data_IF_256884658925
#
_entry.id   IF_256884658925
#
_cell.length_a   1.000
_cell.length_b   1.000
_cell.length_c   1.000
_cell.angle_alpha   90.00
_cell.angle_beta   90.00
_cell.angle_gamma   90.00
#
_symmetry.space_group_name_H-M   'P 1'
#
loop_
_entity.id
_entity.type
_entity.pdbx_description
1 polymer ?
#
# COMPACT_ATOMS: atom_id res chain seq x y z
N UNK A 1 37.41 2.06 -13.64
CA UNK A 1 36.19 2.63 -13.49
C UNK A 1 35.42 2.07 -12.12
N UNK A 2 35.40 2.52 -10.92
CA UNK A 2 35.64 1.49 -9.93
C UNK A 2 33.24 1.38 -10.58
N UNK A 3 33.36 -0.16 -9.92
CA UNK A 3 32.26 -0.96 -10.46
C UNK A 3 31.24 -0.11 -8.97
N UNK A 4 30.09 0.73 -9.19
CA UNK A 4 29.14 1.30 -9.03
C UNK A 4 28.21 0.39 -8.68
N UNK A 5 28.39 -0.68 -7.78
CA UNK A 5 27.60 -1.84 -6.77
C UNK A 5 26.10 -0.91 -6.85
N UNK A 6 25.55 -1.26 -7.58
CA UNK A 6 23.95 -0.93 -7.68
C UNK A 6 23.08 -1.53 -7.14
N UNK A 7 22.22 -1.11 -5.47
CA UNK A 7 21.77 -1.73 -4.50
C UNK A 7 20.78 -2.12 -5.19
N UNK A 8 19.95 -3.71 -4.46
CA UNK A 8 18.61 -3.77 -5.14
C UNK A 8 17.93 -3.24 -4.45
N UNK A 9 16.80 -2.42 -5.42
CA UNK A 9 15.53 -1.66 -4.87
C UNK A 9 14.40 -2.60 -4.06
N UNK A 10 13.39 -1.74 -3.56
CA UNK A 10 12.48 -2.66 -2.81
C UNK A 10 11.32 -1.35 -3.78
N UNK A 11 10.17 -1.85 -3.98
CA UNK A 11 9.18 -1.27 -4.56
C UNK A 11 7.98 -0.90 -3.19
N UNK A 12 7.86 0.03 -2.89
CA UNK A 12 6.54 0.25 -2.71
C UNK A 12 5.29 0.98 -3.21
N UNK A 13 4.30 -0.03 -3.68
CA UNK A 13 2.93 0.41 -5.01
C UNK A 13 1.52 0.61 -3.81
N UNK A 14 1.03 1.73 -3.54
CA UNK A 14 0.12 1.80 -2.87
C UNK A 14 -0.64 3.24 -3.05
N UNK A 15 -0.94 3.30 -2.36
CA UNK A 15 -2.08 4.84 -2.00
C UNK A 15 -1.57 6.16 -1.21
N UNK A 16 -2.78 6.84 -0.72
CA UNK A 16 -1.90 7.91 0.02
C UNK A 16 -1.21 7.16 1.70
N UNK A 17 -1.84 5.78 2.28
CA UNK A 17 -0.90 5.55 3.19
C UNK A 17 0.75 5.14 2.82
N UNK A 18 0.88 4.37 1.93
CA UNK A 18 2.22 4.06 1.33
C UNK A 18 2.73 5.40 0.96
N UNK A 19 2.37 6.66 0.69
CA UNK A 19 2.46 8.03 0.16
C UNK A 19 3.29 8.61 1.64
N UNK A 20 2.41 8.84 2.73
CA UNK A 20 2.52 8.71 4.05
C UNK A 20 3.46 8.22 4.99
N UNK A 21 3.68 6.71 4.45
CA UNK A 21 4.80 6.13 5.17
C UNK A 21 6.32 6.45 5.06
N UNK A 22 6.68 7.29 4.42
CA UNK A 22 7.74 7.95 4.08
C UNK A 22 7.83 9.11 4.99
N UNK A 23 7.26 9.80 5.79
CA UNK A 23 6.79 11.13 6.70
C UNK A 23 7.87 10.54 8.21
N UNK A 24 9.13 10.90 9.18
CA UNK A 24 9.35 10.83 9.79
C UNK A 24 8.46 10.93 10.93
N UNK A 25 7.19 11.42 10.95
CA UNK A 25 6.46 11.80 11.77
C UNK A 25 5.49 10.24 12.28
N UNK A 26 5.60 10.13 10.75
CA UNK A 26 4.07 8.71 10.76
C UNK A 26 4.93 7.32 11.14
N UNK A 27 6.37 7.01 10.88
CA UNK A 27 7.48 6.51 11.21
C UNK A 27 7.01 4.95 10.31
N UNK A 28 6.18 5.12 9.10
CA UNK A 28 5.46 4.15 8.40
C UNK A 28 6.51 3.27 7.71
N UNK A 29 6.01 2.11 7.08
CA UNK A 29 7.02 1.17 6.09
C UNK A 29 8.20 1.81 5.33
N UNK A 30 7.73 3.03 4.47
CA UNK A 30 8.61 3.73 3.92
C UNK A 30 9.72 4.65 4.97
N UNK A 31 9.82 5.14 5.64
CA UNK A 31 10.89 5.19 6.35
C UNK A 31 11.52 4.30 6.67
N UNK A 32 10.85 3.07 6.77
CA UNK A 32 12.05 2.18 7.68
C UNK A 32 12.76 1.22 6.35
N UNK A 33 12.06 1.21 4.95
CA UNK A 33 12.69 0.70 4.00
C UNK A 33 13.20 1.36 2.98
N UNK A 34 13.13 2.25 2.61
CA UNK A 34 13.69 3.59 1.59
C UNK A 34 12.84 3.45 0.28
N UNK A 35 13.93 3.88 -0.91
CA UNK A 35 13.24 4.64 -1.82
C UNK A 35 12.24 4.64 -3.04
N UNK A 36 11.14 5.51 -3.48
CA UNK A 36 10.10 5.83 -3.33
C UNK A 36 9.70 5.26 -4.61
N UNK A 37 8.47 4.87 -4.80
CA UNK A 37 7.59 5.07 -5.68
C UNK A 37 5.90 4.80 -5.15
N UNK A 38 5.42 6.21 -5.13
CA UNK A 38 4.08 6.19 -4.35
C UNK A 38 3.31 7.47 -5.24
N UNK A 39 1.44 7.48 -5.63
CA UNK A 39 0.64 8.06 -6.71
C UNK A 39 -0.51 7.90 -6.35
N UNK A 40 -0.88 9.23 -6.86
CA UNK A 40 -2.20 9.65 -6.63
C UNK A 40 -3.60 9.17 -8.42
N UNK A 41 -2.76 8.22 -8.93
CA UNK A 41 -3.21 7.47 -10.04
C UNK A 41 -2.85 6.47 -10.90
N UNK A 42 -3.26 5.26 -9.41
CA UNK A 42 -2.48 3.95 -9.67
C UNK A 42 -1.96 3.27 -10.73
N UNK A 43 -3.12 3.16 -11.51
CA UNK A 43 -2.73 2.40 -13.15
C UNK A 43 -1.92 2.87 -13.75
N UNK A 44 -2.12 4.10 -14.22
CA UNK A 44 -0.89 4.76 -15.08
C UNK A 44 0.85 4.71 -14.25
N UNK A 45 0.56 5.20 -12.74
CA UNK A 45 1.96 4.73 -12.34
C UNK A 45 2.33 3.50 -12.08
N UNK A 46 1.44 2.23 -11.82
CA UNK A 46 1.73 1.10 -12.16
C UNK A 46 2.72 0.78 -13.47
N UNK A 47 2.42 0.89 -14.73
CA UNK A 47 3.15 0.66 -15.79
C UNK A 47 4.40 1.16 -16.30
N UNK A 48 4.18 2.83 -15.18
CA UNK A 48 5.81 3.47 -15.09
C UNK A 48 6.80 2.84 -14.01
N UNK A 49 6.04 2.33 -12.80
CA UNK A 49 6.61 1.45 -12.31
C UNK A 49 7.43 0.02 -12.89
N UNK A 50 6.62 -0.66 -13.90
CA UNK A 50 6.88 -1.66 -14.77
C UNK A 50 7.96 -1.40 -15.39
N UNK A 51 7.65 -0.41 -16.36
CA UNK A 51 8.85 0.30 -17.38
C UNK A 51 10.43 0.13 -16.45
N UNK A 52 9.98 0.76 -15.49
CA UNK A 52 11.33 1.47 -14.88
C UNK A 52 12.36 0.32 -14.58
N UNK A 53 11.38 -0.32 -13.62
CA UNK A 53 11.73 -1.89 -12.86
C UNK A 53 12.54 -3.00 -13.71
N UNK A 54 12.06 -2.83 -15.42
CA UNK A 54 12.11 -3.91 -16.16
C UNK A 54 13.29 -3.69 -17.14
N UNK A 55 14.22 -2.19 -16.99
CA UNK A 55 14.88 -1.31 -17.82
C UNK A 55 16.08 -1.74 -17.26
N UNK A 56 16.78 -2.07 -18.74
CA UNK A 56 18.23 -2.92 -18.75
C UNK A 56 19.21 -1.82 -17.59
N UNK A 57 18.90 -0.95 -16.90
CA UNK A 57 19.95 -0.91 -16.14
C UNK A 57 19.31 -0.44 -15.13
N UNK A 58 18.37 -0.65 -14.64
CA UNK A 58 17.99 -0.81 -13.39
C UNK A 58 17.91 -1.87 -12.28
N UNK A 59 18.74 -1.36 -11.36
CA UNK A 59 19.01 -2.40 -10.27
C UNK A 59 17.81 -3.52 -10.23
N UNK A 60 18.03 -4.48 -9.86
CA UNK A 60 16.99 -5.78 -9.60
C UNK A 60 16.17 -5.47 -8.15
N UNK A 61 14.63 -6.22 -8.88
CA UNK A 61 13.97 -5.29 -7.41
C UNK A 61 13.44 -6.49 -6.82
N UNK A 62 13.79 -6.87 -4.96
CA UNK A 62 13.75 -7.36 -4.20
C UNK A 62 12.29 -7.81 -3.80
N UNK A 63 11.62 -6.86 -3.84
CA UNK A 63 10.66 -6.78 -3.16
C UNK A 63 9.13 -5.97 -4.15
N UNK A 64 8.30 -5.91 -4.05
CA UNK A 64 7.14 -5.28 -4.43
C UNK A 64 5.93 -5.51 -3.42
N UNK A 65 5.70 -4.12 -3.21
CA UNK A 65 4.41 -4.71 -1.94
C UNK A 65 3.13 -3.70 -2.64
N UNK A 66 1.82 -4.53 -2.65
CA UNK A 66 0.73 -3.49 -3.33
C UNK A 66 0.00 -3.81 -1.79
N UNK A 67 -0.10 -2.49 -1.71
CA UNK A 67 -0.62 -1.90 -0.14
C UNK A 67 -1.62 -0.66 -0.91
N UNK A 68 -3.28 -1.68 -0.81
CA UNK A 68 -4.41 -1.12 -2.11
C UNK A 68 -5.55 -1.55 -1.25
N UNK A 69 -6.74 -1.16 -1.35
CA UNK A 69 -7.94 -1.43 -0.72
C UNK A 69 -8.96 -0.67 0.17
N UNK A 70 -8.03 0.50 0.57
CA UNK A 70 -8.51 0.97 1.65
C UNK A 70 -9.54 2.42 1.25
N UNK A 71 -9.15 3.13 -0.30
CA UNK A 71 -10.16 3.40 -0.84
C UNK A 71 -11.11 2.77 -1.68
N UNK A 72 -10.51 1.52 -2.19
CA UNK A 72 -11.72 0.93 -2.82
C UNK A 72 -13.16 0.29 -2.13
N UNK A 73 -13.07 -0.02 -0.80
CA UNK A 73 -13.74 -0.48 0.11
C UNK A 73 -14.51 0.81 0.57
N UNK A 74 -14.25 2.12 0.31
CA UNK A 74 -15.28 3.42 0.96
C UNK A 74 -16.75 3.05 0.48
N UNK A 75 -17.34 3.24 1.30
CA UNK A 75 -18.76 3.34 1.14
C UNK A 75 -19.25 4.10 0.02
N UNK A 76 -19.80 4.26 -1.19
CA UNK A 76 -20.47 5.52 -2.02
C UNK A 76 -22.20 5.53 -1.62
N UNK A 77 -22.05 6.03 -0.78
CA UNK A 77 -24.22 5.22 -0.98
C UNK A 77 -24.07 3.98 -0.27
N UNK A 78 -24.93 2.83 -0.77
CA UNK A 78 -24.56 1.63 -0.77
C UNK A 78 -23.66 0.53 -1.38
N UNK A 79 -22.44 1.01 -2.12
CA UNK A 79 -21.78 0.28 -3.21
C UNK A 79 -20.46 1.33 -2.81
N UNK A 80 -20.01 0.03 -2.60
CA UNK A 80 -18.22 0.27 -2.42
C UNK A 80 -17.63 1.06 -3.91
N UNK A 81 -16.91 2.04 -3.45
CA UNK A 81 -16.33 2.66 -4.81
C UNK A 81 -15.53 2.13 -5.27
N UNK A 82 -15.12 0.68 -5.42
CA UNK A 82 -14.35 -0.40 -6.49
C UNK A 82 -15.26 -1.01 -6.46
N UNK A 83 -16.35 -1.91 -7.05
CA UNK A 83 -17.12 -2.76 -6.64
C UNK A 83 -15.78 -4.31 -6.91
N UNK A 84 -16.15 -5.36 -5.87
CA UNK A 84 -14.95 -6.42 -5.09
C UNK A 84 -15.37 -6.80 -6.69
N UNK A 85 -16.12 -7.35 -8.01
CA UNK A 85 -14.97 -7.64 -9.11
C UNK A 85 -13.94 -7.15 -9.67
N UNK A 86 -14.01 -5.91 -9.80
CA UNK A 86 -13.23 -5.10 -10.74
C UNK A 86 -11.78 -5.16 -9.54
N UNK A 87 -12.34 -4.58 -8.31
CA UNK A 87 -11.16 -4.87 -7.40
C UNK A 87 -10.25 -5.82 -7.31
N UNK A 88 -11.21 -7.24 -7.18
CA UNK A 88 -10.33 -8.37 -7.61
C UNK A 88 -9.10 -8.77 -8.67
N UNK A 89 -10.40 -7.93 -9.81
CA UNK A 89 -9.19 -8.27 -11.16
C UNK A 89 -8.58 -7.48 -11.10
N UNK A 90 -8.33 -6.59 -10.84
CA UNK A 90 -7.16 -5.63 -10.75
C UNK A 90 -6.14 -5.84 -9.69
N UNK A 91 -6.11 -6.41 -8.97
CA UNK A 91 -5.13 -6.96 -8.17
C UNK A 91 -4.38 -8.05 -8.60
N UNK A 92 -5.25 -8.65 -9.45
CA UNK A 92 -4.85 -10.32 -9.90
C UNK A 92 -3.82 -9.65 -11.32
N UNK A 93 -4.51 -8.37 -12.09
CA UNK A 93 -3.63 -7.91 -13.19
C UNK A 93 -2.26 -7.45 -13.09
N UNK A 94 -2.26 -6.72 -11.70
CA UNK A 94 -1.13 -6.37 -11.50
C UNK A 94 -0.08 -7.59 -10.58
N UNK A 95 -0.75 -8.28 -9.98
CA UNK A 95 0.48 -9.87 -9.59
C UNK A 95 0.66 -10.41 -10.72
N UNK A 96 -0.12 -10.80 -11.86
CA UNK A 96 0.32 -11.29 -13.13
C UNK A 96 1.52 -10.60 -13.75
N UNK A 97 0.99 -9.13 -14.28
CA UNK A 97 2.04 -8.51 -14.85
C UNK A 97 3.57 -8.46 -14.18
N UNK A 98 3.83 -8.01 -12.30
CA UNK A 98 4.81 -8.68 -11.76
C UNK A 98 5.45 -10.32 -12.60
N UNK A 99 4.69 -10.87 -12.52
CA UNK A 99 5.21 -12.26 -12.18
C UNK A 99 5.55 -12.67 -13.75
N UNK A 100 4.90 -12.21 -14.69
CA UNK A 100 5.27 -12.57 -16.00
C UNK A 100 6.34 -11.70 -16.84
N UNK A 101 6.62 -10.22 -16.46
CA UNK A 101 7.39 -9.66 -16.76
C UNK A 101 8.64 -9.65 -16.73
N UNK A 102 9.81 -9.96 -17.77
CA UNK A 102 10.89 -10.88 -17.98
C UNK A 102 12.02 -9.43 -17.38
N UNK A 103 13.32 -9.63 -17.01
CA UNK A 103 14.03 -9.04 -16.95
C UNK A 103 13.80 -8.68 -15.18
N UNK A 104 14.56 -7.70 -14.67
CA UNK A 104 14.59 -6.97 -12.96
C UNK A 104 13.69 -7.44 -12.02
N UNK A 105 12.65 -8.24 -12.97
CA UNK A 105 11.23 -8.32 -12.04
C UNK A 105 11.38 -10.02 -12.14
N UNK A 106 12.13 -10.80 -12.70
CA UNK A 106 11.58 -12.21 -12.59
C UNK A 106 11.66 -13.22 -11.29
N UNK A 107 12.80 -12.70 -10.34
CA UNK A 107 12.62 -13.12 -8.78
C UNK A 107 12.52 -12.18 -7.82
N UNK A 108 11.71 -11.54 -8.05
CA UNK A 108 10.59 -10.34 -6.77
C UNK A 108 10.00 -11.25 -6.28
N UNK A 109 10.07 -10.82 -4.85
CA UNK A 109 9.15 -10.90 -4.10
C UNK A 109 7.96 -10.28 -3.84
N UNK A 110 6.48 -10.86 -4.18
CA UNK A 110 5.55 -9.86 -3.81
C UNK A 110 4.74 -10.29 -2.67
N UNK A 111 4.43 -9.24 -1.88
CA UNK A 111 3.82 -8.93 -0.80
C UNK A 111 2.27 -8.18 -0.95
N UNK A 112 1.24 -9.04 -0.39
CA UNK A 112 0.03 -8.35 -0.72
C UNK A 112 -0.29 -7.69 0.76
N UNK A 113 -0.38 -6.26 0.78
CA UNK A 113 -0.73 -5.63 1.80
C UNK A 113 -2.19 -5.35 2.20
N UNK A 114 -3.01 -5.46 2.82
CA UNK A 114 -4.54 -5.20 3.26
C UNK A 114 -4.25 -4.13 4.05
N UNK A 115 -5.26 -3.04 4.37
CA UNK A 115 -5.57 -2.13 4.85
C UNK A 115 -6.02 -2.57 6.05
N UNK A 116 -5.15 -2.30 7.28
CA UNK A 116 -5.99 -2.51 8.52
C UNK A 116 -7.22 -1.59 8.95
N UNK A 117 -8.03 -2.68 9.34
CA UNK A 117 -9.40 -1.38 9.88
C UNK A 117 -8.69 -0.55 10.91
N UNK A 118 -8.97 0.32 11.07
CA UNK A 118 -8.94 1.89 12.00
C UNK A 118 -8.69 1.37 13.24
N UNK A 119 -7.45 1.95 14.12
CA UNK A 119 -7.12 1.30 15.99
C UNK A 119 -8.15 2.21 16.25
N UNK A 120 -8.39 3.37 15.89
CA UNK A 120 -9.75 4.28 16.36
C UNK A 120 -10.63 3.82 17.51
N UNK A 121 -10.89 2.51 17.73
CA UNK A 121 -11.49 2.00 18.24
C UNK A 121 -10.94 1.91 19.57
N UNK A 122 -9.93 2.13 19.79
CA UNK A 122 -9.24 1.86 21.34
C UNK A 122 -8.57 2.96 22.30
N UNK A 123 -8.85 4.38 21.36
CA UNK A 123 -9.06 5.61 22.15
C UNK A 123 -10.71 5.90 23.07
N UNK A 124 -11.15 5.52 22.90
CA UNK A 124 -12.58 5.78 23.15
C UNK A 124 -12.98 4.50 24.57
N UNK A 125 -12.54 4.41 25.47
CA UNK A 125 -12.90 3.53 26.83
C UNK A 125 -12.06 4.57 27.67
N UNK A 126 -13.32 6.12 28.07
CA UNK A 126 -14.09 6.11 29.11
C UNK A 126 -14.85 7.48 29.22
N UNK A 127 -16.36 7.36 28.56
CA UNK A 127 -17.35 8.27 29.35
C UNK A 127 -18.69 7.15 29.44
N UNK A 128 -18.36 6.41 29.99
CA UNK A 128 -19.53 5.80 30.71
C UNK A 128 -20.31 6.69 31.29
N UNK A 129 -21.66 7.60 31.25
CA UNK A 129 -22.77 8.65 31.34
C UNK A 129 -23.38 7.31 32.54
N UNK A 130 -22.85 7.35 33.76
CA UNK A 130 -23.52 6.84 34.72
C UNK A 130 -24.44 7.59 34.96
N UNK A 131 -26.03 7.60 34.46
CA UNK A 131 -27.37 8.43 34.86
C UNK A 131 -27.84 7.35 36.27
N UNK A 132 -27.24 8.10 37.40
CA UNK A 132 -27.95 7.41 38.59
C UNK A 132 -29.21 8.58 38.97
N UNK A 133 -30.62 8.10 39.25
CA UNK A 133 -31.46 8.68 39.71
C UNK A 133 -31.29 8.71 41.22
N UNK A 134 -30.81 9.17 42.27
CA UNK A 134 -31.18 8.91 43.19
C UNK A 134 -33.31 9.71 43.14
N UNK A 135 -33.88 8.70 43.70
CA UNK A 135 -35.09 9.06 44.61
C UNK A 135 -35.23 8.50 45.64
N UNK A 136 -35.60 8.56 47.15
CA UNK A 136 -35.68 8.65 48.72
C UNK A 136 -34.20 9.31 49.47
N UNK A 137 -34.56 9.87 50.24
CA UNK A 137 -36.19 9.95 50.74
C UNK A 137 -36.47 11.22 51.65
#
# INVERSE_FOLDING_TARGET
MADTKQLPEIVLFGASMTQWSFREETQGLGWFLGKIYTSTRLSSDFDRIIQRATSPTTPRTLLFTIFLGANDACMIGTDAMVPWPTFSANIRAFIETILTQDGGLAETKIAVIFPTADQWRRSKGTRGRVGGRNRGE
#
